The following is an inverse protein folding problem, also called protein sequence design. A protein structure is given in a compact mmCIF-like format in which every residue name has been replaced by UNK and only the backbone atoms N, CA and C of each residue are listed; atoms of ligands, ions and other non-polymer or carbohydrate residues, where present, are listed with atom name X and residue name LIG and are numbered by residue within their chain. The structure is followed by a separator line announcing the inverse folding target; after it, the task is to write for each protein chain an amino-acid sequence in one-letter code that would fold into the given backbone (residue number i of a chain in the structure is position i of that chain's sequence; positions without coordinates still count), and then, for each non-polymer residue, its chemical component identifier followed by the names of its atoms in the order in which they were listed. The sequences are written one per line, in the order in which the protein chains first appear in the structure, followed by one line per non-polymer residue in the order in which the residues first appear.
data_IF_051338081687
#
_entry.id   IF_051338081687
#
_cell.length_a   1.000
_cell.length_b   1.000
_cell.length_c   1.000
_cell.angle_alpha   90.00
_cell.angle_beta   90.00
_cell.angle_gamma   90.00
#
_symmetry.space_group_name_H-M   'P 1'
#
loop_
_entity.id
_entity.type
_entity.pdbx_description
1 polymer ?
#
# COMPACT_ATOMS: atom_id res chain seq x y z
N UNK A 1 -21.16 57.04 12.72
CA UNK A 1 -21.71 55.53 11.94
C UNK A 1 -22.66 55.73 10.85
N UNK A 2 -22.31 55.45 9.58
CA UNK A 2 -22.79 54.83 8.80
C UNK A 2 -23.75 54.00 8.42
N UNK A 3 -24.96 54.01 8.70
CA UNK A 3 -26.06 52.89 8.55
C UNK A 3 -25.87 52.45 7.54
N UNK A 4 -25.68 51.04 7.41
CA UNK A 4 -25.28 49.92 5.97
C UNK A 4 -26.38 48.86 6.62
N UNK A 5 -26.89 48.80 4.73
CA UNK A 5 -28.13 47.67 5.09
C UNK A 5 -27.85 46.54 5.23
N UNK A 6 -28.40 45.43 5.82
CA UNK A 6 -28.45 44.14 6.06
C UNK A 6 -28.06 43.68 4.50
N UNK A 7 -27.97 43.92 3.72
CA UNK A 7 -28.17 43.57 2.61
C UNK A 7 -26.25 43.42 2.20
N UNK A 8 -25.74 44.78 2.19
CA UNK A 8 -24.89 45.24 2.26
C UNK A 8 -23.66 45.22 3.19
N UNK A 9 -23.81 44.60 4.17
CA UNK A 9 -23.27 44.22 5.49
C UNK A 9 -21.62 43.55 4.55
N UNK A 10 -22.12 42.39 3.40
CA UNK A 10 -20.78 41.73 3.08
C UNK A 10 -19.88 42.66 2.43
N UNK A 11 -20.61 43.75 1.72
CA UNK A 11 -19.78 44.13 1.23
C UNK A 11 -18.80 45.26 2.16
N UNK A 12 -19.23 46.09 2.96
CA UNK A 12 -18.67 46.76 4.41
C UNK A 12 -17.60 45.92 4.68
N UNK A 13 -17.84 44.18 5.10
CA UNK A 13 -16.84 43.21 5.65
C UNK A 13 -15.29 43.22 4.41
N UNK A 14 -16.13 42.69 3.32
CA UNK A 14 -14.92 42.61 2.49
C UNK A 14 -13.91 43.74 2.35
N UNK A 15 -14.45 45.28 2.22
CA UNK A 15 -14.06 46.19 1.95
C UNK A 15 -12.87 46.40 3.13
N UNK A 16 -13.64 46.44 4.18
CA UNK A 16 -13.00 46.69 5.26
C UNK A 16 -11.67 45.76 6.00
N UNK A 17 -12.01 44.25 5.36
CA UNK A 17 -10.71 43.23 5.25
C UNK A 17 -9.47 43.40 4.02
N UNK A 18 -10.18 43.92 2.91
CA UNK A 18 -9.10 44.25 1.86
C UNK A 18 -8.29 45.46 2.46
N UNK A 19 -8.57 46.43 3.28
CA UNK A 19 -7.96 47.24 3.97
C UNK A 19 -6.80 46.96 5.05
N UNK A 20 -7.48 46.19 5.87
CA UNK A 20 -6.76 45.99 7.10
C UNK A 20 -5.90 44.71 6.68
N UNK A 21 -6.04 44.05 5.11
CA UNK A 21 -4.92 43.59 4.34
C UNK A 21 -3.73 44.43 3.76
N UNK A 22 -3.97 44.79 3.58
CA UNK A 22 -2.93 45.93 2.79
C UNK A 22 -2.03 46.80 4.35
N UNK A 23 -2.10 46.74 5.36
CA UNK A 23 -1.87 47.05 6.49
C UNK A 23 -0.90 46.01 6.93
N UNK A 24 -1.71 45.01 7.05
CA UNK A 24 -0.92 43.79 7.77
C UNK A 24 -1.06 41.97 6.27
N UNK A 25 0.63 42.32 5.98
CA UNK A 25 0.62 41.06 4.98
C UNK A 25 0.13 39.62 5.79
N UNK A 26 0.86 39.72 6.99
CA UNK A 26 0.37 38.27 7.71
C UNK A 26 -0.79 37.92 7.56
N UNK A 27 -1.79 38.58 7.12
CA UNK A 27 -3.34 38.10 7.27
C UNK A 27 -3.93 38.08 5.94
N UNK A 28 -2.70 37.88 4.41
CA UNK A 28 -2.79 37.29 3.60
C UNK A 28 -3.65 35.94 3.03
N UNK A 29 -4.52 36.13 2.30
CA UNK A 29 -5.22 34.42 2.17
C UNK A 29 -4.29 33.92 1.20
N UNK A 30 -4.13 32.42 1.44
CA UNK A 30 -3.54 31.43 0.29
C UNK A 30 -4.51 31.57 -0.87
N UNK A 31 -4.05 30.71 -1.70
CA UNK A 31 -4.29 30.75 -2.94
C UNK A 31 -5.76 30.13 -2.63
N UNK A 32 -5.17 28.56 -1.47
CA UNK A 32 -6.91 28.06 -1.53
C UNK A 32 -8.01 28.31 -0.58
N UNK A 33 -7.26 29.31 0.28
CA UNK A 33 -8.47 29.91 0.82
C UNK A 33 -9.22 30.88 -0.15
N UNK A 34 -8.13 31.51 -0.82
CA UNK A 34 -9.01 32.60 -1.80
C UNK A 34 -10.06 31.79 -2.59
N UNK A 35 -10.05 30.44 -3.42
CA UNK A 35 -10.40 29.88 -3.78
C UNK A 35 -11.59 29.71 -3.11
N UNK A 36 -12.00 28.88 -2.15
CA UNK A 36 -13.10 29.06 -1.48
C UNK A 36 -14.06 30.09 -1.00
N UNK A 37 -12.93 31.31 -0.51
CA UNK A 37 -13.85 32.62 -0.26
C UNK A 37 -14.54 32.87 -2.26
N UNK A 38 -14.25 32.70 -3.12
CA UNK A 38 -14.66 33.29 -4.28
C UNK A 38 -15.54 32.54 -4.60
N UNK A 39 -15.64 30.86 -4.58
CA UNK A 39 -16.90 30.07 -4.44
C UNK A 39 -17.82 30.51 -3.59
N UNK A 40 -17.69 30.61 -2.68
CA UNK A 40 -18.73 30.64 -1.70
C UNK A 40 -19.41 32.08 -1.70
N UNK A 41 -19.28 33.71 -2.42
CA UNK A 41 -19.24 34.50 -2.73
C UNK A 41 -20.04 34.59 -3.83
N UNK A 42 -19.81 33.50 -4.94
CA UNK A 42 -20.51 33.36 -6.35
C UNK A 42 -21.95 32.76 -5.76
N UNK A 43 -21.73 31.83 -4.43
CA UNK A 43 -23.04 31.21 -4.15
C UNK A 43 -23.99 32.00 -3.40
N UNK A 44 -23.58 33.22 -2.45
CA UNK A 44 -23.86 34.41 -2.01
C UNK A 44 -24.91 35.22 -2.94
N UNK A 45 -24.09 35.68 -4.04
CA UNK A 45 -24.54 36.44 -4.53
C UNK A 45 -25.79 35.77 -5.59
N UNK A 46 -25.79 34.87 -6.30
CA UNK A 46 -27.10 33.54 -6.54
C UNK A 46 -27.86 33.82 -5.59
N UNK A 47 -27.36 33.93 -4.45
CA UNK A 47 -28.70 33.58 -3.02
C UNK A 47 -29.38 35.26 -3.02
N UNK A 48 -28.74 35.97 -3.09
CA UNK A 48 -29.05 37.58 -3.44
C UNK A 48 -30.23 37.85 -4.18
N UNK A 49 -29.76 37.58 -5.90
CA UNK A 49 -30.20 37.72 -6.88
C UNK A 49 -31.72 36.75 -7.42
N UNK A 50 -31.84 36.06 -5.93
CA UNK A 50 -32.79 34.56 -6.38
C UNK A 50 -32.76 33.85 -7.74
N UNK A 51 -31.18 33.80 -8.25
CA UNK A 51 -31.39 33.17 -9.56
C UNK A 51 -29.68 32.54 -9.40
N UNK A 52 -29.40 31.47 -10.53
CA UNK A 52 -28.27 31.30 -10.59
C UNK A 52 -27.25 32.67 -11.39
N UNK A 53 -25.96 32.76 -11.17
CA UNK A 53 -25.49 33.75 -12.01
C UNK A 53 -24.23 32.86 -12.75
N UNK A 54 -24.00 33.28 -13.91
CA UNK A 54 -22.89 32.90 -14.99
C UNK A 54 -21.67 33.92 -14.22
N UNK A 55 -20.61 33.30 -14.88
CA UNK A 55 -19.58 34.11 -14.07
C UNK A 55 -18.94 35.60 -14.72
N UNK A 56 -19.56 35.80 -15.62
CA UNK A 56 -19.53 37.41 -15.87
C UNK A 56 -20.47 38.44 -15.70
N UNK A 57 -21.83 37.57 -15.41
CA UNK A 57 -23.01 38.16 -14.76
C UNK A 57 -22.32 38.34 -13.25
N UNK A 58 -21.84 37.53 -12.12
CA UNK A 58 -20.85 37.66 -11.25
C UNK A 58 -19.82 38.77 -11.06
N UNK A 59 -19.02 38.85 -12.00
CA UNK A 59 -17.96 39.85 -12.44
C UNK A 59 -18.70 41.53 -12.31
N UNK A 60 -19.66 41.53 -13.56
CA UNK A 60 -20.46 42.50 -13.01
C UNK A 60 -21.00 43.32 -11.91
N UNK A 61 -21.76 42.37 -11.11
CA UNK A 61 -22.65 42.71 -9.92
C UNK A 61 -21.32 42.88 -9.46
N UNK A 62 -19.95 42.22 -9.16
CA UNK A 62 -19.19 42.80 -8.05
C UNK A 62 -18.81 44.22 -8.29
N UNK A 63 -19.01 44.42 -9.95
CA UNK A 63 -18.31 45.82 -10.15
C UNK A 63 -19.05 46.85 -9.82
N UNK A 64 -20.60 46.63 -9.92
CA UNK A 64 -21.35 47.54 -9.23
C UNK A 64 -21.51 47.74 -8.04
N UNK A 65 -20.95 46.93 -7.25
CA UNK A 65 -21.23 46.99 -6.00
C UNK A 65 -19.86 47.45 -4.82
N UNK A 66 -19.00 48.30 -5.65
CA UNK A 66 -18.05 49.57 -5.66
C UNK A 66 -17.30 48.67 -4.74
N UNK A 67 -16.76 47.31 -4.22
CA UNK A 67 -15.73 46.66 -3.71
C UNK A 67 -14.35 47.23 -4.51
N UNK A 68 -13.47 47.61 -2.63
CA UNK A 68 -12.20 47.51 -2.60
C UNK A 68 -11.34 46.80 -2.42
N UNK A 69 -10.38 47.11 -3.76
CA UNK A 69 -9.08 46.43 -3.60
C UNK A 69 -7.65 46.51 -2.92
N UNK A 70 -6.78 45.47 -2.35
CA UNK A 70 -5.74 45.94 -1.83
C UNK A 70 -4.93 46.44 -2.68
N UNK A 71 -4.23 47.78 -3.09
CA UNK A 71 -3.14 47.93 -3.68
C UNK A 71 -1.84 47.88 -3.33
N UNK A 72 -0.54 47.02 -3.85
CA UNK A 72 0.56 46.55 -3.68
C UNK A 72 1.24 48.11 -3.96
N UNK A 73 1.44 49.27 -2.72
CA UNK A 73 1.72 50.13 -2.87
C UNK A 73 1.34 51.34 -1.82
N UNK A 74 2.39 52.02 -1.74
CA UNK A 74 2.16 53.16 -0.59
C UNK A 74 0.73 53.86 -1.15
N UNK A 75 -0.39 53.58 -0.74
CA UNK A 75 -0.99 55.42 -0.22
C UNK A 75 -2.46 55.74 -0.75
N UNK A 76 -3.08 54.81 -1.64
CA UNK A 76 -4.25 55.00 -2.11
C UNK A 76 -5.09 53.68 -2.62
N UNK A 77 -5.71 53.85 -2.07
CA UNK A 77 -7.05 52.40 -2.23
C UNK A 77 -7.73 53.31 -3.36
N UNK A 78 -7.62 52.64 -4.43
CA UNK A 78 -8.47 52.70 -5.47
C UNK A 78 -9.62 51.42 -5.71
N UNK A 79 -10.80 52.17 -6.29
CA UNK A 79 -11.77 51.72 -6.38
C UNK A 79 -11.55 50.77 -7.69
N UNK A 80 -10.70 49.43 -7.77
CA UNK A 80 -10.55 48.86 -9.27
C UNK A 80 -10.33 46.81 -8.64
N UNK A 81 -12.11 47.17 -9.34
CA UNK A 81 -12.26 45.58 -9.03
C UNK A 81 -12.09 44.83 -10.06
N UNK A 82 -10.60 45.11 -10.96
CA UNK A 82 -10.05 44.43 -12.05
C UNK A 82 -9.29 43.23 -11.37
N UNK A 83 -9.17 43.15 -9.75
CA UNK A 83 -8.49 41.38 -9.45
C UNK A 83 -9.42 40.49 -9.62
N UNK A 84 -11.07 41.02 -9.60
CA UNK A 84 -12.14 39.44 -9.81
C UNK A 84 -12.66 39.42 -11.71
N UNK A 85 -11.87 38.52 -12.17
CA UNK A 85 -12.36 38.46 -13.47
C UNK A 85 -12.66 37.08 -13.59
N UNK A 86 -13.72 36.72 -14.58
CA UNK A 86 -13.72 35.41 -14.93
C UNK A 86 -13.44 34.46 -14.50
N UNK A 87 -12.39 34.23 -14.91
CA UNK A 87 -11.82 33.40 -14.96
C UNK A 87 -11.13 32.69 -13.39
N UNK A 88 -11.10 33.85 -12.43
CA UNK A 88 -11.32 33.79 -11.09
C UNK A 88 -11.93 32.50 -10.60
N UNK A 89 -13.31 32.80 -10.95
CA UNK A 89 -14.28 32.07 -10.50
C UNK A 89 -14.68 30.58 -10.97
N UNK A 90 -14.03 30.78 -12.44
CA UNK A 90 -13.99 29.39 -12.93
C UNK A 90 -12.90 28.61 -12.27
N UNK A 91 -11.83 29.14 -11.87
CA UNK A 91 -10.96 28.48 -11.14
C UNK A 91 -10.98 28.10 -9.72
N UNK A 92 -11.87 29.06 -9.01
CA UNK A 92 -12.34 28.35 -7.52
C UNK A 92 -13.20 27.42 -7.65
N UNK A 93 -14.53 27.54 -8.78
CA UNK A 93 -15.25 26.29 -8.71
C UNK A 93 -14.76 25.09 -9.15
N UNK A 94 -13.68 24.72 -10.18
CA UNK A 94 -12.93 23.80 -10.40
C UNK A 94 -12.20 23.58 -9.03
N UNK A 95 -11.62 24.23 -7.79
CA UNK A 95 -10.64 24.21 -7.05
C UNK A 95 -11.63 23.03 -5.64
N UNK A 96 -12.74 23.91 -5.32
CA UNK A 96 -13.68 23.95 -4.49
C UNK A 96 -14.24 22.39 -4.98
N UNK A 97 -14.88 22.45 -5.95
CA UNK A 97 -15.53 21.28 -6.49
C UNK A 97 -14.82 19.38 -6.55
N UNK A 98 -13.05 19.79 -7.21
CA UNK A 98 -12.13 19.05 -7.55
C UNK A 98 -11.41 18.48 -6.50
N UNK A 99 -10.91 19.67 -5.56
CA UNK A 99 -10.13 19.69 -4.60
C UNK A 99 -10.31 19.25 -3.12
N UNK A 100 -11.18 20.57 -2.79
CA UNK A 100 -11.39 20.70 -1.54
C UNK A 100 -12.57 19.59 -1.02
N UNK A 101 -13.46 18.91 -2.23
CA UNK A 101 -14.66 17.78 -1.31
C UNK A 101 -13.31 16.49 -1.02
N UNK A 102 -12.45 16.21 -1.49
CA UNK A 102 -11.35 15.21 -1.09
C UNK A 102 -10.60 15.66 0.37
N UNK A 103 -10.80 14.79 1.16
CA UNK A 103 -10.34 14.59 2.37
C UNK A 103 -8.55 14.74 2.33
N UNK A 104 -8.28 13.94 1.47
CA UNK A 104 -6.67 13.52 1.34
C UNK A 104 -5.73 15.10 0.88
N UNK A 105 -6.55 15.24 -0.28
CA UNK A 105 -5.90 16.59 -0.66
C UNK A 105 -5.31 17.65 -0.18
N UNK A 106 -6.91 17.96 0.69
CA UNK A 106 -7.62 18.72 1.68
C UNK A 106 -5.91 18.91 2.98
N UNK A 107 -6.09 17.99 3.38
CA UNK A 107 -4.78 17.79 4.41
C UNK A 107 -3.79 18.02 3.85
N UNK A 108 -3.25 17.45 3.03
CA UNK A 108 -1.69 17.91 2.45
C UNK A 108 -2.04 19.52 2.09
N UNK A 109 -2.40 20.10 1.57
CA UNK A 109 -2.63 21.50 1.18
C UNK A 109 -2.73 22.51 2.36
N UNK A 110 -3.67 21.89 3.04
CA UNK A 110 -3.05 22.49 4.94
C UNK A 110 -2.05 22.10 5.63
N UNK A 111 -1.47 20.82 5.19
CA UNK A 111 0.06 21.13 5.74
C UNK A 111 0.76 21.69 5.16
N UNK A 112 0.51 22.14 4.16
CA UNK A 112 1.76 22.72 3.16
C UNK A 112 1.58 24.00 3.54
N UNK A 113 0.40 24.65 3.44
CA UNK A 113 0.45 25.48 3.75
C UNK A 113 0.37 26.46 5.85
N UNK A 114 0.24 25.08 6.44
CA UNK A 114 0.60 25.61 7.80
C UNK A 114 2.01 25.79 7.92
N UNK A 115 3.12 24.85 7.30
CA UNK A 115 4.53 24.63 7.26
C UNK A 115 5.26 26.15 6.21
N UNK A 116 4.79 26.56 5.13
CA UNK A 116 5.04 27.34 4.41
C UNK A 116 4.51 29.07 4.02
N UNK A 117 3.18 28.35 4.51
CA UNK A 117 2.37 29.99 4.23
C UNK A 117 2.57 30.42 2.59
N UNK A 118 2.31 30.97 2.36
CA UNK A 118 2.40 31.72 1.03
C UNK A 118 3.51 31.73 -0.01
N UNK A 119 4.62 30.47 1.08
CA UNK A 119 5.93 30.17 0.38
C UNK A 119 5.41 28.74 -0.69
N UNK A 120 3.99 28.41 0.29
CA UNK A 120 3.32 27.07 -0.16
C UNK A 120 3.97 27.03 -1.85
N UNK A 121 4.04 25.83 -2.06
CA UNK A 121 4.05 25.60 -3.82
C UNK A 121 2.34 25.24 -3.75
N UNK A 122 1.70 25.43 -3.43
CA UNK A 122 0.28 25.60 -3.49
C UNK A 122 -0.53 26.79 -3.67
N UNK A 123 0.46 27.67 -2.78
CA UNK A 123 -0.45 29.02 -3.15
C UNK A 123 0.00 29.65 -4.70
N UNK A 124 -1.00 29.10 -5.34
CA UNK A 124 -0.96 30.03 -6.47
C UNK A 124 -2.75 29.37 -7.50
N UNK A 125 -3.54 30.24 -7.32
CA UNK A 125 -5.26 29.95 -8.31
C UNK A 125 -4.72 29.05 -9.13
N UNK A 126 -3.63 29.44 -10.38
CA UNK A 126 -3.62 28.89 -11.54
C UNK A 126 -2.69 27.44 -11.27
N UNK A 127 -1.93 27.48 -10.44
CA UNK A 127 -1.32 26.09 -10.35
C UNK A 127 -2.74 24.83 -9.41
N UNK A 128 -3.18 25.22 -8.76
CA UNK A 128 -4.59 24.87 -8.18
C UNK A 128 -5.43 24.22 -9.13
N UNK A 129 -5.71 25.51 -10.07
CA UNK A 129 -6.93 24.80 -10.99
C UNK A 129 -6.42 23.61 -12.17
N UNK A 130 -5.05 24.17 -12.46
CA UNK A 130 -4.49 23.01 -13.22
C UNK A 130 -4.22 21.44 -12.44
N UNK A 131 -4.08 21.60 -11.64
CA UNK A 131 -4.23 20.36 -10.88
C UNK A 131 -5.34 19.84 -10.14
N UNK A 132 -6.61 20.87 -10.66
CA UNK A 132 -7.85 20.31 -10.44
C UNK A 132 -8.24 19.49 -12.13
N UNK A 133 -7.70 20.04 -13.28
CA UNK A 133 -8.39 19.81 -14.39
C UNK A 133 -7.56 18.91 -14.94
N UNK A 134 -6.40 18.77 -14.83
CA UNK A 134 -5.53 18.41 -15.97
C UNK A 134 -5.39 16.52 -15.51
N UNK A 135 -5.22 16.48 -13.99
CA UNK A 135 -4.86 14.94 -14.18
C UNK A 135 -6.72 13.89 -14.41
N UNK A 136 -6.32 13.25 -14.93
CA UNK A 136 -7.96 12.38 -15.62
C UNK A 136 -8.83 11.87 -14.93
N UNK A 137 -8.36 11.71 -13.64
CA UNK A 137 -8.95 11.11 -12.53
C UNK A 137 -9.21 11.24 -11.07
N UNK A 138 -10.08 10.96 -10.25
CA UNK A 138 -9.47 11.13 -8.80
C UNK A 138 -8.66 10.65 -8.20
N UNK A 139 -7.95 9.30 -8.49
CA UNK A 139 -7.44 8.65 -7.95
C UNK A 139 -5.84 9.02 -8.61
N UNK A 140 -5.96 9.78 -9.66
CA UNK A 140 -4.55 10.16 -10.55
C UNK A 140 -4.28 11.28 -9.59
N UNK A 141 -5.11 12.26 -9.78
CA UNK A 141 -5.03 13.33 -8.80
C UNK A 141 -4.53 13.55 -7.49
N UNK A 142 -5.54 12.49 -6.11
CA UNK A 142 -4.71 11.82 -5.19
C UNK A 142 -3.16 11.50 -5.21
N UNK A 143 -3.13 10.67 -6.18
CA UNK A 143 -1.69 10.33 -6.33
C UNK A 143 -0.63 11.66 -6.45
N UNK A 144 -1.12 12.19 -7.29
CA UNK A 144 0.27 13.31 -7.74
C UNK A 144 -0.04 14.36 -6.35
N UNK A 145 -0.54 14.66 -5.14
CA UNK A 145 -0.51 15.60 -4.17
C UNK A 145 0.06 14.53 -3.40
N UNK A 146 -0.03 13.25 -3.04
CA UNK A 146 0.56 12.58 -2.62
C UNK A 146 2.28 12.19 -2.51
N UNK A 147 2.11 12.36 -4.18
CA UNK A 147 3.63 12.00 -4.66
C UNK A 147 4.21 13.63 -4.04
N UNK A 148 3.60 14.93 -4.56
CA UNK A 148 4.24 16.22 -4.20
C UNK A 148 4.88 16.09 -2.59
N UNK A 149 3.49 15.62 -1.76
CA UNK A 149 3.93 15.95 -0.33
C UNK A 149 5.35 15.08 0.18
N UNK A 150 5.34 13.83 -0.02
CA UNK A 150 6.54 12.58 -0.06
C UNK A 150 7.85 13.58 0.00
N UNK A 151 7.63 13.76 -1.60
CA UNK A 151 8.77 14.29 -2.23
C UNK A 151 9.53 15.46 -1.67
N UNK A 152 8.59 16.40 -1.39
CA UNK A 152 8.82 17.38 -0.21
C UNK A 152 9.28 16.91 1.20
N UNK A 153 8.36 16.78 1.71
CA UNK A 153 8.72 16.06 2.90
C UNK A 153 9.84 15.32 3.43
N UNK A 154 10.69 14.92 2.27
CA UNK A 154 11.86 14.02 2.33
C UNK A 154 13.24 15.09 1.43
N UNK A 155 12.42 16.45 0.80
CA UNK A 155 14.13 16.85 0.51
C UNK A 155 14.54 16.59 -0.69
N UNK A 156 13.50 15.57 -1.53
CA UNK A 156 13.83 14.84 -2.97
C UNK A 156 13.58 16.45 -3.73
N UNK A 157 12.43 16.89 -3.76
CA UNK A 157 12.25 17.85 -4.53
C UNK A 157 12.38 19.21 -3.37
N UNK A 158 11.95 20.32 -3.81
CA UNK A 158 11.82 21.53 -2.97
C UNK A 158 10.77 22.39 -3.84
N UNK A 159 10.39 23.44 -2.75
CA UNK A 159 9.04 24.36 -3.61
C UNK A 159 9.40 24.94 -4.77
N UNK A 160 10.45 25.54 -4.75
CA UNK A 160 10.85 26.09 -5.81
C UNK A 160 11.32 25.01 -6.99
N UNK A 161 11.23 23.88 -7.31
CA UNK A 161 11.16 23.24 -8.28
C UNK A 161 9.37 22.79 -8.87
N UNK A 162 8.76 23.29 -7.83
CA UNK A 162 7.28 23.30 -8.34
C UNK A 162 6.69 24.78 -8.84
N UNK A 163 7.74 26.13 -9.31
CA UNK A 163 7.01 26.69 -10.04
C UNK A 163 6.36 26.42 -11.04
N UNK A 164 5.41 27.58 -11.26
CA UNK A 164 4.49 27.40 -12.53
C UNK A 164 4.88 26.86 -13.57
N UNK A 165 6.31 27.40 -14.08
CA UNK A 165 6.71 26.48 -15.74
C UNK A 165 6.84 25.12 -15.29
N UNK A 166 7.55 25.06 -14.47
CA UNK A 166 7.94 23.76 -14.06
C UNK A 166 6.93 22.63 -14.21
N UNK A 167 5.93 22.90 -13.15
CA UNK A 167 4.68 22.40 -12.32
C UNK A 167 3.84 22.45 -13.74
N UNK A 168 3.09 23.24 -14.12
CA UNK A 168 2.32 23.30 -15.71
C UNK A 168 2.73 23.13 -16.53
N UNK A 169 4.10 23.18 -17.04
CA UNK A 169 4.92 23.19 -18.52
C UNK A 169 4.23 23.67 -19.67
N UNK A 170 4.95 23.63 -20.89
CA UNK A 170 4.52 23.96 -22.13
C UNK A 170 3.88 22.88 -23.11
N UNK A 171 3.93 23.16 -24.17
CA UNK A 171 3.23 22.42 -25.18
C UNK A 171 4.21 21.30 -25.77
N UNK A 172 5.49 21.60 -25.72
CA UNK A 172 6.47 20.74 -26.25
C UNK A 172 7.33 19.96 -25.20
N UNK A 173 6.58 20.47 -23.78
CA UNK A 173 7.44 20.32 -22.46
C UNK A 173 6.87 19.86 -21.45
N UNK A 174 6.30 18.61 -21.05
CA UNK A 174 5.58 18.41 -19.82
C UNK A 174 6.19 18.54 -18.61
N UNK A 175 5.12 19.50 -17.74
CA UNK A 175 5.43 19.77 -16.52
C UNK A 175 5.17 18.68 -15.51
N UNK A 176 5.01 18.93 -14.26
CA UNK A 176 5.24 17.95 -12.71
C UNK A 176 3.94 17.25 -12.92
N UNK A 177 2.76 18.00 -13.02
CA UNK A 177 1.53 17.67 -12.90
C UNK A 177 1.31 15.89 -14.10
N UNK A 178 1.72 16.21 -15.63
CA UNK A 178 1.69 15.14 -16.39
C UNK A 178 2.92 14.35 -16.53
N UNK A 179 4.32 14.84 -15.32
CA UNK A 179 4.81 13.65 -15.73
C UNK A 179 4.58 12.65 -14.15
N UNK A 180 4.14 13.39 -13.20
CA UNK A 180 3.38 12.52 -11.76
C UNK A 180 1.89 11.71 -12.00
N UNK A 181 0.94 12.16 -13.30
CA UNK A 181 0.46 11.62 -13.76
C UNK A 181 0.82 9.73 -14.73
N UNK A 182 1.61 10.09 -15.48
CA UNK A 182 2.69 9.64 -16.33
C UNK A 182 2.99 8.15 -15.19
N UNK A 183 3.93 8.97 -14.29
CA UNK A 183 4.04 7.67 -12.77
C UNK A 183 3.22 7.30 -12.63
N UNK A 184 2.04 7.38 -12.14
CA UNK A 184 0.93 7.06 -11.50
C UNK A 184 0.38 5.50 -12.46
N UNK A 185 0.42 5.74 -13.79
CA UNK A 185 0.25 4.93 -14.85
C UNK A 185 1.26 4.22 -14.86
N UNK A 186 2.52 4.27 -15.30
CA UNK A 186 3.71 3.42 -14.92
C UNK A 186 4.06 2.59 -14.05
N UNK A 187 3.41 2.81 -12.48
CA UNK A 187 3.28 1.95 -11.41
C UNK A 187 2.16 1.02 -11.91
N UNK A 188 1.44 0.93 -12.61
CA UNK A 188 0.66 -0.30 -12.61
C UNK A 188 0.88 -0.96 -13.71
N UNK A 189 1.02 -0.31 -14.78
CA UNK A 189 1.97 -1.53 -16.34
C UNK A 189 3.66 -1.72 -15.88
N UNK A 190 4.23 -1.48 -14.62
CA UNK A 190 5.32 -2.27 -14.22
C UNK A 190 4.72 -3.54 -13.55
N UNK A 191 3.77 -3.23 -12.50
CA UNK A 191 3.64 -4.05 -11.77
C UNK A 191 2.83 -5.28 -12.53
N UNK A 192 1.86 -4.73 -13.56
CA UNK A 192 1.05 -5.77 -14.06
C UNK A 192 1.40 -6.73 -15.55
N UNK A 193 2.43 -5.81 -16.06
CA UNK A 193 2.64 -6.34 -17.31
C UNK A 193 4.22 -6.84 -17.44
N UNK A 194 5.18 -5.28 -17.18
CA UNK A 194 6.77 -5.77 -17.02
C UNK A 194 6.88 -6.91 -16.26
N UNK A 195 6.53 -6.81 -14.70
CA UNK A 195 6.41 -7.85 -13.85
C UNK A 195 6.46 -8.94 -14.50
N UNK A 196 5.57 -9.53 -15.04
CA UNK A 196 5.13 -10.35 -15.63
C UNK A 196 5.84 -10.77 -17.23
N UNK A 197 5.80 -10.18 -17.71
CA UNK A 197 6.70 -10.56 -19.16
C UNK A 197 8.22 -10.84 -18.46
N UNK A 198 8.59 -10.06 -17.47
CA UNK A 198 10.32 -10.34 -17.33
C UNK A 198 10.07 -12.00 -16.20
N UNK A 199 8.48 -12.70 -15.74
CA UNK A 199 8.14 -14.16 -15.15
C UNK A 199 9.15 -13.98 -13.65
N UNK A 200 8.70 -12.50 -13.63
CA UNK A 200 8.87 -12.89 -11.70
C UNK A 200 7.92 -13.00 -11.03
N UNK A 201 8.25 -13.87 -9.76
CA UNK A 201 7.56 -14.98 -9.30
C UNK A 201 5.98 -14.76 -9.19
N UNK A 202 5.39 -15.09 -8.54
CA UNK A 202 3.71 -15.01 -8.38
C UNK A 202 3.73 -14.29 -6.63
N UNK A 203 4.31 -14.87 -6.05
CA UNK A 203 3.97 -14.31 -4.64
C UNK A 203 4.97 -12.96 -4.46
N UNK A 204 5.92 -13.01 -5.03
CA UNK A 204 7.09 -11.50 -5.36
C UNK A 204 6.24 -10.09 -5.54
N UNK A 205 5.28 -10.82 -7.00
CA UNK A 205 4.58 -10.00 -7.57
C UNK A 205 3.43 -9.23 -6.66
N UNK A 206 2.99 -10.55 -6.00
CA UNK A 206 1.56 -9.84 -4.98
C UNK A 206 2.18 -9.14 -3.64
N UNK A 207 3.64 -9.44 -3.06
CA UNK A 207 3.70 -8.48 -1.80
C UNK A 207 4.02 -7.18 -3.05
N UNK A 208 4.43 -7.10 -3.81
CA UNK A 208 5.18 -5.74 -4.28
C UNK A 208 3.79 -4.68 -4.36
N UNK A 209 2.64 -5.39 -5.37
CA UNK A 209 1.64 -4.84 -5.79
C UNK A 209 1.07 -4.65 -4.30
N UNK A 210 0.93 -5.05 -3.09
CA UNK A 210 0.66 -5.01 -1.80
C UNK A 210 1.13 -3.97 -1.16
N UNK A 211 2.54 -3.89 -1.41
CA UNK A 211 3.00 -2.87 -0.37
C UNK A 211 3.42 -1.34 -1.03
N UNK A 212 3.32 -1.58 -2.78
CA UNK A 212 3.59 -0.36 -3.49
C UNK A 212 2.40 0.41 -3.96
N UNK A 213 1.48 0.89 -3.28
CA UNK A 213 0.04 1.21 -3.39
C UNK A 213 0.04 2.44 -4.09
N UNK A 214 0.43 3.18 -3.39
CA UNK A 214 0.23 4.97 -3.35
C UNK A 214 1.39 5.66 -2.83
N UNK A 215 1.73 6.60 -2.33
CA UNK A 215 3.24 7.06 -1.91
C UNK A 215 3.08 7.34 -0.58
N UNK A 216 2.18 7.30 0.20
CA UNK A 216 2.77 7.32 1.29
C UNK A 216 2.61 5.68 2.07
N UNK A 217 1.87 5.01 1.55
CA UNK A 217 2.28 3.36 1.62
C UNK A 217 3.90 2.93 0.96
N UNK A 218 4.11 2.78 -0.21
CA UNK A 218 5.12 2.88 -0.45
C UNK A 218 5.98 3.20 0.72
N UNK A 219 6.28 4.33 1.01
CA UNK A 219 7.36 5.26 2.27
C UNK A 219 7.05 4.09 3.18
N UNK A 220 5.75 3.90 4.14
CA UNK A 220 6.14 2.93 5.22
C UNK A 220 6.45 1.67 5.36
N UNK A 221 6.16 1.16 3.94
CA UNK A 221 6.79 -0.26 3.48
C UNK A 221 7.91 -0.63 3.35
N UNK A 222 8.01 0.65 2.78
CA UNK A 222 9.91 0.62 2.32
C UNK A 222 11.42 1.20 2.81
N UNK A 223 10.44 1.94 4.27
CA UNK A 223 11.89 3.21 4.80
C UNK A 223 11.36 2.62 6.39
N UNK A 224 10.05 2.56 6.82
CA UNK A 224 9.53 2.25 8.21
C UNK A 224 9.60 1.03 8.33
N UNK A 225 9.11 -0.09 7.67
CA UNK A 225 8.61 -1.64 7.44
C UNK A 225 9.26 -1.72 6.41
N UNK A 226 10.62 -2.92 6.30
CA UNK A 226 11.30 -3.23 5.27
C UNK A 226 11.35 -4.85 5.15
N UNK A 227 10.72 -5.41 6.61
CA UNK A 227 10.82 -6.77 6.78
C UNK A 227 10.40 -7.48 5.55
N UNK A 228 9.57 -7.14 4.86
CA UNK A 228 8.73 -8.30 3.88
C UNK A 228 9.86 -7.88 2.32
N UNK A 229 10.70 -7.27 2.85
CA UNK A 229 11.90 -7.04 1.15
C UNK A 229 12.50 -8.52 1.19
N UNK A 230 12.73 -8.97 2.61
CA UNK A 230 13.37 -9.72 2.66
C UNK A 230 13.19 -11.31 1.81
N UNK A 231 12.20 -11.28 1.77
CA UNK A 231 11.18 -12.72 1.49
C UNK A 231 11.36 -12.46 0.13
N UNK A 232 11.48 -11.58 -1.22
CA UNK A 232 11.48 -11.15 -2.33
C UNK A 232 13.31 -11.75 -2.93
N UNK A 233 13.25 -12.80 -4.12
CA UNK A 233 14.76 -12.61 -4.74
C UNK A 233 14.84 -11.77 -5.12
N UNK A 234 16.47 -11.74 -5.41
CA UNK A 234 17.45 -10.71 -6.07
C UNK A 234 16.87 -9.86 -6.67
N UNK A 235 16.16 -10.90 -8.00
CA UNK A 235 15.65 -9.83 -9.17
C UNK A 235 14.22 -9.25 -9.07
N UNK A 236 13.61 -9.72 -7.65
CA UNK A 236 12.30 -8.79 -7.45
C UNK A 236 12.50 -7.80 -6.66
N UNK A 237 13.89 -7.90 -5.85
CA UNK A 237 14.34 -6.38 -5.38
C UNK A 237 14.94 -5.30 -5.93
N UNK A 238 15.54 -6.04 -7.42
CA UNK A 238 16.12 -4.86 -8.15
C UNK A 238 14.86 -4.32 -8.83
N UNK A 239 13.75 -5.27 -9.17
CA UNK A 239 12.25 -4.53 -9.66
C UNK A 239 11.58 -3.30 -8.26
N UNK A 240 11.97 -4.04 -7.21
CA UNK A 240 11.73 -3.14 -6.25
C UNK A 240 12.33 -1.78 -6.96
N UNK A 241 13.29 -1.55 -6.47
CA UNK A 241 14.64 -0.63 -6.51
C UNK A 241 14.24 0.21 -8.11
N UNK A 242 13.94 -0.02 -9.30
CA UNK A 242 13.23 0.44 -10.27
C UNK A 242 12.02 1.03 -10.45
N UNK A 243 11.05 -0.03 -9.45
CA UNK A 243 10.08 1.29 -9.32
C UNK A 243 10.18 2.22 -8.59
N UNK A 244 11.37 1.91 -7.52
CA UNK A 244 11.28 3.28 -6.78
C UNK A 244 11.64 4.41 -7.55
N UNK A 245 12.62 4.34 -8.53
CA UNK A 245 13.49 5.27 -9.38
C UNK A 245 12.90 5.59 -10.51
N UNK A 246 11.63 5.27 -10.77
CA UNK A 246 11.13 5.89 -11.97
C UNK A 246 9.72 6.23 -11.39
N UNK A 247 9.09 5.54 -10.43
CA UNK A 247 7.43 6.19 -10.02
C UNK A 247 7.56 6.87 -8.90
N UNK A 248 8.41 6.65 -7.74
CA UNK A 248 8.60 7.64 -6.47
C UNK A 248 9.82 8.27 -6.42
N UNK A 249 10.66 8.40 -6.74
CA UNK A 249 11.75 9.07 -6.56
C UNK A 249 12.25 10.11 -8.11
N UNK A 250 13.06 11.13 -8.13
CA UNK A 250 13.10 11.77 -9.24
C UNK A 250 14.40 11.39 -10.28
N UNK A 251 14.80 10.14 -10.24
CA UNK A 251 16.51 9.73 -10.63
C UNK A 251 15.97 9.46 -12.08
N UNK A 252 14.80 9.13 -12.43
CA UNK A 252 14.46 9.34 -14.10
C UNK A 252 13.65 10.17 -14.52
N UNK A 253 13.38 11.30 -13.67
CA UNK A 253 12.03 12.34 -14.09
C UNK A 253 12.49 13.24 -15.47
N UNK A 254 13.49 13.66 -16.06
CA UNK A 254 14.12 14.27 -16.84
C UNK A 254 13.61 13.24 -18.39
N UNK A 255 14.96 12.09 -18.15
CA UNK A 255 14.53 11.17 -19.22
C UNK A 255 12.95 10.96 -19.62
N UNK A 256 12.22 10.55 -18.35
CA UNK A 256 10.55 9.99 -18.65
C UNK A 256 10.36 11.72 -19.22
N UNK A 257 10.31 12.94 -19.18
CA UNK A 257 10.03 14.19 -20.18
C UNK A 257 10.32 14.52 -20.99
N UNK A 258 11.51 13.72 -21.47
CA UNK A 258 11.82 13.78 -22.89
C UNK A 258 11.47 13.28 -23.86
N UNK A 259 11.41 11.75 -22.87
CA UNK A 259 10.26 11.05 -24.01
C UNK A 259 8.68 10.69 -24.35
N UNK A 260 8.34 11.34 -22.89
CA UNK A 260 6.40 11.45 -23.19
C UNK A 260 5.68 12.66 -23.45
N UNK A 261 4.83 12.64 -23.96
CA UNK A 261 3.44 13.73 -24.23
C UNK A 261 2.45 13.35 -23.11
N UNK A 262 2.03 14.93 -23.44
CA UNK A 262 0.69 14.45 -22.08
C UNK A 262 -0.17 13.13 -22.74
N UNK A 263 -0.32 12.90 -21.91
CA UNK A 263 -1.44 11.20 -22.35
C UNK A 263 -0.64 9.98 -22.99
N UNK A 264 0.70 10.20 -22.99
CA UNK A 264 1.79 9.45 -23.52
C UNK A 264 1.03 7.65 -22.64
N UNK A 265 1.02 6.79 -23.70
CA UNK A 265 0.96 5.17 -22.42
C UNK A 265 2.03 4.93 -22.31
N UNK A 266 2.26 3.79 -21.20
CA UNK A 266 3.53 3.48 -20.39
C UNK A 266 4.29 3.03 -21.11
N UNK A 267 3.81 2.41 -22.25
CA UNK A 267 4.58 1.39 -22.99
C UNK A 267 5.81 1.79 -23.44
N UNK A 268 5.78 3.27 -23.65
CA UNK A 268 6.70 4.18 -24.20
C UNK A 268 8.36 3.89 -23.07
N UNK A 269 8.11 3.60 -22.23
CA UNK A 269 9.29 2.90 -21.39
C UNK A 269 10.12 1.74 -22.04
N UNK A 270 9.68 1.29 -23.02
CA UNK A 270 10.28 0.03 -23.71
C UNK A 270 11.56 0.85 -25.11
N UNK A 271 10.46 2.07 -25.11
CA UNK A 271 11.93 2.67 -26.25
C UNK A 271 12.98 3.88 -25.50
N UNK A 272 12.65 3.79 -24.20
CA UNK A 272 13.84 4.68 -23.53
C UNK A 272 14.76 3.64 -22.87
N UNK A 273 15.78 3.86 -23.86
CA UNK A 273 17.27 3.40 -23.61
C UNK A 273 17.27 3.42 -22.56
N UNK A 274 17.93 4.22 -21.27
CA UNK A 274 18.00 4.20 -19.66
C UNK A 274 16.93 3.19 -19.38
N UNK A 275 15.96 3.44 -19.52
CA UNK A 275 14.93 2.54 -18.63
C UNK A 275 14.59 0.99 -19.02
N UNK A 276 15.38 1.00 -20.15
CA UNK A 276 15.26 -0.56 -20.56
C UNK A 276 16.56 -1.00 -19.91
N UNK A 277 17.69 -0.31 -20.34
CA UNK A 277 19.14 -0.82 -19.50
C UNK A 277 18.63 -0.90 -17.96
N UNK A 278 17.98 -0.21 -17.84
CA UNK A 278 17.50 -0.47 -15.77
C UNK A 278 16.53 -1.24 -15.44
N UNK A 279 15.51 -1.45 -16.57
CA UNK A 279 14.89 -3.16 -16.44
C UNK A 279 15.99 -4.36 -16.78
N UNK A 280 16.43 -4.30 -17.91
CA UNK A 280 17.72 -5.52 -18.00
C UNK A 280 18.40 -6.36 -17.02
N UNK A 281 18.89 -5.60 -16.00
CA UNK A 281 19.50 -5.81 -15.00
C UNK A 281 18.48 -6.83 -14.10
N UNK A 282 17.33 -5.88 -14.12
CA UNK A 282 16.26 -7.05 -13.23
C UNK A 282 15.96 -8.13 -13.73
N UNK A 283 15.85 -8.75 -15.46
CA UNK A 283 15.84 -9.02 -16.19
C UNK A 283 17.20 -10.79 -16.06
N UNK A 284 18.17 -9.93 -16.52
CA UNK A 284 19.44 -10.47 -16.12
C UNK A 284 19.46 -11.54 -14.76
N UNK A 285 19.37 -10.77 -13.92
CA UNK A 285 18.79 -11.40 -12.63
C UNK A 285 18.36 -12.41 -12.46
N UNK A 286 17.17 -12.35 -12.85
CA UNK A 286 16.19 -13.48 -12.94
C UNK A 286 16.69 -14.60 -13.90
N UNK A 287 17.21 -14.13 -14.57
CA UNK A 287 17.66 -15.23 -15.61
C UNK A 287 18.99 -16.23 -15.12
N UNK A 288 20.08 -15.28 -14.00
CA UNK A 288 21.12 -15.54 -13.35
C UNK A 288 20.31 -16.48 -12.61
N UNK A 289 19.39 -16.22 -11.65
CA UNK A 289 18.63 -17.17 -10.55
C UNK A 289 17.97 -18.34 -11.20
N UNK A 290 17.55 -18.24 -12.47
CA UNK A 290 17.18 -19.59 -12.64
C UNK A 290 18.14 -20.58 -13.73
N UNK A 291 19.23 -19.67 -13.88
CA UNK A 291 20.60 -20.62 -14.02
C UNK A 291 21.18 -21.23 -13.25
N UNK A 292 21.46 -20.63 -11.95
CA UNK A 292 21.48 -21.13 -10.43
C UNK A 292 20.74 -22.28 -10.31
N UNK A 293 19.57 -22.12 -10.53
CA UNK A 293 18.76 -23.37 -10.01
C UNK A 293 18.77 -24.24 -10.72
N UNK A 294 19.01 -24.17 -12.24
CA UNK A 294 18.94 -25.73 -13.27
C UNK A 294 20.25 -26.07 -12.54
N UNK A 295 21.79 -25.26 -12.96
CA UNK A 295 22.62 -25.49 -12.23
C UNK A 295 22.79 -26.22 -10.81
N UNK A 296 21.89 -26.18 -9.78
CA UNK A 296 21.92 -26.63 -8.80
C UNK A 296 20.88 -28.07 -9.23
N UNK A 297 19.85 -28.29 -9.56
CA UNK A 297 19.60 -29.13 -10.08
C UNK A 297 20.17 -30.70 -11.24
N UNK A 298 21.15 -29.59 -11.57
CA UNK A 298 22.02 -30.65 -12.26
C UNK A 298 22.72 -30.99 -11.36
N UNK A 299 23.35 -30.65 -10.76
CA UNK A 299 24.93 -30.75 -9.73
C UNK A 299 24.26 -32.35 -9.29
N UNK A 300 22.76 -32.03 -8.92
CA UNK A 300 21.63 -33.45 -7.96
C UNK A 300 21.65 -34.44 -8.47
N UNK A 301 21.09 -34.19 -9.74
CA UNK A 301 20.92 -35.14 -10.40
C UNK A 301 21.96 -36.01 -11.18
N UNK A 302 23.37 -35.47 -11.42
CA UNK A 302 24.93 -35.82 -11.61
C UNK A 302 25.69 -36.46 -10.21
N UNK A 303 24.98 -35.84 -9.20
CA UNK A 303 25.34 -37.13 -7.75
C UNK A 303 24.51 -37.79 -7.65
N UNK A 304 23.26 -37.96 -8.04
CA UNK A 304 22.52 -38.80 -8.18
C UNK A 304 22.70 -39.97 -9.33
N UNK A 305 23.54 -40.22 -10.10
CA UNK A 305 24.18 -41.36 -11.06
C UNK A 305 25.31 -41.47 -11.36
N UNK A 306 25.82 -40.47 -10.17
CA UNK A 306 27.22 -41.16 -9.69
C UNK A 306 27.06 -42.24 -8.38
N UNK A 307 26.21 -41.87 -7.91
CA UNK A 307 25.37 -42.88 -7.06
C UNK A 307 24.58 -43.87 -7.18
N UNK A 308 24.50 -43.91 -8.25
CA UNK A 308 23.49 -45.02 -8.94
C UNK A 308 24.41 -45.94 -9.68
N UNK A 309 25.23 -46.61 -9.21
CA UNK A 309 25.70 -47.98 -9.54
C UNK A 309 26.14 -48.99 -8.87
N UNK A 310 25.83 -48.71 -7.72
CA UNK A 310 26.01 -50.18 -6.36
C UNK A 310 24.21 -49.83 -5.91
N UNK A 311 23.98 -50.72 -5.88
CA UNK A 311 22.61 -51.59 -5.04
C UNK A 311 21.55 -50.82 -5.64
N UNK A 312 20.91 -51.54 -7.23
CA UNK A 312 19.93 -52.39 -7.25
C UNK A 312 19.72 -53.70 -6.46
N UNK A 313 18.82 -53.96 -5.47
CA UNK A 313 18.68 -55.12 -4.99
C UNK A 313 19.59 -55.41 -3.47
N UNK A 314 19.07 -54.86 -2.62
CA UNK A 314 19.11 -55.07 -1.04
C UNK A 314 18.08 -54.06 -0.11
N UNK A 315 17.96 -55.22 1.08
CA UNK A 315 16.44 -54.42 1.84
C UNK A 315 16.62 -52.70 2.33
N UNK A 316 16.25 -52.90 2.36
CA UNK A 316 15.57 -50.83 2.72
C UNK A 316 15.47 -51.10 4.07
N UNK A 317 16.64 -50.55 4.70
CA UNK A 317 16.45 -50.81 6.17
C UNK A 317 15.90 -49.40 6.78
N UNK A 318 15.68 -49.70 7.87
CA UNK A 318 14.39 -48.57 8.29
C UNK A 318 15.39 -46.99 8.59
N UNK A 319 16.98 -46.90 8.96
CA UNK A 319 17.72 -45.88 8.62
C UNK A 319 17.93 -45.35 7.45
N UNK A 320 17.46 -45.85 6.14
CA UNK A 320 17.67 -45.75 4.62
C UNK A 320 16.26 -44.89 4.83
N UNK A 321 14.97 -45.52 5.14
CA UNK A 321 13.95 -45.05 4.71
C UNK A 321 13.78 -43.23 5.40
N UNK A 322 14.58 -43.99 7.06
CA UNK A 322 14.66 -42.07 7.90
C UNK A 322 14.96 -41.60 7.38
N UNK A 323 16.17 -41.41 6.77
CA UNK A 323 17.34 -40.55 6.25
C UNK A 323 16.67 -39.66 4.89
N UNK A 324 15.89 -40.45 4.26
CA UNK A 324 14.99 -40.05 2.72
C UNK A 324 13.92 -39.26 3.50
N UNK A 325 13.21 -39.54 4.46
CA UNK A 325 12.22 -38.87 5.29
C UNK A 325 12.53 -37.56 5.69
N UNK A 326 13.97 -37.44 5.78
CA UNK A 326 14.39 -36.46 7.16
C UNK A 326 14.53 -35.38 5.41
N UNK A 327 14.96 -35.31 4.24
CA UNK A 327 15.30 -34.75 3.13
C UNK A 327 14.47 -33.26 3.46
N UNK A 328 14.95 -32.06 3.14
CA UNK A 328 13.77 -31.10 3.09
C UNK A 328 13.77 -30.70 1.62
N UNK A 329 12.42 -30.10 1.38
CA UNK A 329 11.60 -30.36 0.00
C UNK A 329 12.86 -29.46 -0.84
N UNK A 330 13.65 -28.46 -0.41
CA UNK A 330 14.61 -27.70 -1.01
C UNK A 330 15.30 -28.59 -1.60
N UNK A 331 15.87 -29.42 -1.03
CA UNK A 331 16.95 -30.22 -1.39
C UNK A 331 16.28 -31.48 -2.45
N UNK A 332 15.11 -31.66 -3.00
CA UNK A 332 14.75 -32.87 -3.77
C UNK A 332 14.35 -31.76 -5.54
N UNK A 333 13.74 -32.62 -6.56
CA UNK A 333 13.31 -32.29 -7.83
C UNK A 333 12.20 -31.42 -7.04
N UNK A 334 11.75 -30.49 -7.85
CA UNK A 334 10.60 -29.52 -7.53
C UNK A 334 9.28 -30.80 -8.28
N UNK A 335 8.38 -31.06 -8.04
CA UNK A 335 7.09 -31.70 -8.40
C UNK A 335 7.40 -33.43 -8.18
N UNK A 336 8.68 -33.49 -7.91
CA UNK A 336 8.90 -34.87 -7.73
C UNK A 336 8.19 -35.37 -6.92
N UNK A 337 7.63 -37.07 -7.21
CA UNK A 337 7.00 -38.03 -5.44
C UNK A 337 7.72 -37.46 -4.58
N UNK A 338 8.92 -37.56 -4.71
CA UNK A 338 9.67 -37.68 -3.13
C UNK A 338 10.13 -35.92 -3.04
N UNK A 339 9.66 -35.00 -3.93
CA UNK A 339 9.71 -34.29 -3.07
C UNK A 339 7.60 -33.61 -2.78
N UNK A 340 7.10 -34.29 -3.16
CA UNK A 340 5.94 -34.19 -2.45
C UNK A 340 5.83 -34.89 -0.79
N UNK A 341 6.14 -36.10 -0.82
CA UNK A 341 6.98 -36.66 0.20
C UNK A 341 7.29 -36.09 1.48
N UNK A 342 8.37 -34.90 0.88
CA UNK A 342 9.23 -34.03 1.95
C UNK A 342 8.68 -32.82 2.44
N UNK A 343 7.54 -32.39 1.42
CA UNK A 343 6.63 -31.46 1.39
C UNK A 343 5.72 -32.19 2.65
N UNK A 344 5.36 -32.91 2.61
CA UNK A 344 4.15 -33.60 3.38
C UNK A 344 4.63 -33.59 4.39
N UNK A 345 6.12 -34.39 4.65
CA UNK A 345 7.00 -34.82 6.30
C UNK A 345 7.09 -33.43 6.78
N UNK A 346 7.34 -32.12 5.85
CA UNK A 346 8.41 -31.18 6.56
C UNK A 346 6.56 -30.34 7.36
N UNK A 347 5.41 -30.16 6.53
CA UNK A 347 4.19 -30.17 6.72
C UNK A 347 3.69 -30.65 8.55
N UNK A 348 3.98 -32.02 8.80
CA UNK A 348 3.51 -32.53 9.33
C UNK A 348 4.63 -32.54 10.55
N UNK A 349 5.94 -32.15 10.61
CA UNK A 349 6.66 -31.69 11.69
C UNK A 349 6.37 -30.35 12.07
N UNK A 350 6.00 -29.92 10.88
CA UNK A 350 5.70 -28.12 11.59
C UNK A 350 4.79 -28.02 12.56
N UNK A 351 3.66 -28.88 11.99
CA UNK A 351 1.98 -28.63 12.55
C UNK A 351 1.56 -29.49 13.44
N UNK A 352 1.65 -31.20 13.17
CA UNK A 352 1.79 -31.89 14.22
C UNK A 352 2.76 -32.51 15.16
N UNK A 353 2.47 -32.34 16.09
CA UNK A 353 3.58 -32.69 17.07
C UNK A 353 3.28 -34.18 17.58
N UNK A 354 3.68 -35.32 17.82
CA UNK A 354 3.43 -36.53 17.64
C UNK A 354 4.06 -36.68 19.73
N UNK A 355 3.27 -37.08 20.79
CA UNK A 355 3.06 -37.71 21.36
C UNK A 355 3.01 -38.93 22.21
N UNK A 356 4.30 -39.91 23.06
CA UNK A 356 3.80 -40.73 23.41
C UNK A 356 2.85 -40.79 24.34
N UNK A 357 1.82 -41.56 24.70
CA UNK A 357 0.78 -41.50 25.79
C UNK A 357 1.35 -40.84 27.07
N UNK A 358 1.01 -40.07 27.66
CA UNK A 358 1.72 -39.99 29.39
C UNK A 358 0.96 -40.98 29.96
N UNK A 359 1.43 -41.29 31.18
CA UNK A 359 0.93 -42.33 32.01
C UNK A 359 -0.21 -41.91 32.95
N UNK A 360 0.41 -40.45 32.95
CA UNK A 360 -1.06 -39.66 34.22
C UNK A 360 -1.37 -38.43 33.47
N UNK A 361 -2.58 -38.23 34.06
CA UNK A 361 -3.72 -37.12 33.97
C UNK A 361 -2.49 -35.88 34.13
N UNK A 362 -1.78 -35.40 34.98
CA UNK A 362 -0.84 -34.81 35.15
C UNK A 362 0.06 -34.34 34.39
N UNK A 363 0.65 -35.74 33.51
CA UNK A 363 1.48 -35.79 32.56
C UNK A 363 0.95 -34.81 31.44
N UNK A 364 -0.56 -35.60 31.15
CA UNK A 364 -0.92 -35.11 29.70
C UNK A 364 -1.26 -33.22 30.22
N UNK A 365 -1.88 -33.14 31.09
CA UNK A 365 -1.34 -31.10 31.91
C UNK A 365 -0.41 -30.80 31.34
N UNK A 366 1.03 -30.97 31.45
CA UNK A 366 2.10 -30.71 31.67
C UNK A 366 2.24 -30.67 30.23
N UNK A 367 1.82 -31.88 29.19
CA UNK A 367 2.57 -31.75 28.46
C UNK A 367 1.84 -30.71 27.06
N UNK A 368 0.44 -30.28 27.36
CA UNK A 368 -0.28 -29.50 26.88
C UNK A 368 -0.16 -28.06 26.99
N UNK A 369 0.30 -27.79 28.64
CA UNK A 369 0.83 -26.36 28.91
C UNK A 369 2.20 -25.84 27.77
N UNK A 370 3.26 -27.14 27.83
CA UNK A 370 4.50 -27.08 26.82
C UNK A 370 4.11 -26.57 25.51
N UNK A 371 3.13 -26.88 24.82
CA UNK A 371 3.07 -26.75 23.78
C UNK A 371 2.34 -25.10 23.71
N UNK A 372 2.63 -24.62 24.26
CA UNK A 372 2.50 -22.77 24.37
C UNK A 372 1.60 -22.44 23.51
N UNK A 373 0.03 -22.95 23.28
CA UNK A 373 -0.64 -23.00 22.29
C UNK A 373 -1.43 -21.20 22.73
N UNK A 374 -2.05 -20.04 21.63
CA UNK A 374 -2.28 -19.05 21.95
C UNK A 374 -3.61 -19.50 23.27
N UNK A 375 -3.52 -18.67 23.85
CA UNK A 375 -4.70 -18.40 24.85
C UNK A 375 -6.21 -17.90 24.35
N UNK A 376 -7.07 -19.16 23.93
CA UNK A 376 -8.23 -18.42 23.39
C UNK A 376 -9.23 -17.18 24.02
N UNK A 377 -9.75 -16.43 23.28
CA UNK A 377 -9.87 -14.77 23.63
C UNK A 377 -11.75 -15.04 23.56
N UNK A 378 -12.57 -15.37 24.24
CA UNK A 378 -14.33 -15.44 23.87
C UNK A 378 -14.68 -14.22 23.19
N UNK A 379 -15.20 -14.77 22.04
CA UNK A 379 -16.08 -14.68 20.94
C UNK A 379 -15.03 -13.91 19.75
N UNK A 380 -13.58 -14.22 19.99
CA UNK A 380 -12.57 -14.37 18.58
C UNK A 380 -12.00 -15.07 17.86
N UNK A 381 -11.78 -16.35 19.30
CA UNK A 381 -10.88 -17.31 18.45
C UNK A 381 -11.50 -18.60 19.31
N UNK A 382 -11.18 -19.92 18.95
CA UNK A 382 -11.26 -21.39 20.29
C UNK A 382 -10.15 -21.93 19.52
N UNK A 383 -10.18 -22.73 20.44
CA UNK A 383 -9.24 -24.07 20.11
C UNK A 383 -10.33 -25.04 20.17
N UNK A 384 -9.93 -25.92 19.14
CA UNK A 384 -11.12 -27.58 19.23
C UNK A 384 -10.13 -28.52 19.37
N UNK A 385 -10.53 -29.30 20.91
CA UNK A 385 -9.96 -30.27 21.08
C UNK A 385 -10.91 -31.43 20.62
N UNK A 386 -10.41 -32.23 19.34
CA UNK A 386 -10.64 -33.23 19.28
C UNK A 386 -9.83 -34.80 19.20
N UNK A 387 -11.26 -35.34 19.58
CA UNK A 387 -10.31 -36.75 20.32
C UNK A 387 -11.14 -37.89 19.20
N UNK A 388 -10.41 -37.71 18.22
CA UNK A 388 -10.40 -38.87 17.13
C UNK A 388 -10.29 -40.25 17.48
N UNK A 389 -12.12 -40.86 18.11
CA UNK A 389 -11.95 -42.43 18.61
C UNK A 389 -11.26 -43.79 17.56
N UNK A 390 -11.24 -42.97 15.98
CA UNK A 390 -11.32 -43.74 15.38
C UNK A 390 -10.00 -44.44 14.93
N UNK A 391 -8.82 -43.37 15.47
CA UNK A 391 -7.33 -43.42 15.54
C UNK A 391 -6.63 -44.23 16.71
N UNK A 392 -7.46 -44.79 17.69
CA UNK A 392 -6.62 -45.32 18.57
C UNK A 392 -6.48 -46.76 18.92
N UNK A 393 -5.38 -46.86 18.68
CA UNK A 393 -4.97 -48.52 19.09
C UNK A 393 -4.22 -48.66 18.25
N UNK A 394 -4.03 -47.81 16.81
CA UNK A 394 -2.86 -48.00 15.85
C UNK A 394 -1.47 -47.52 16.46
N UNK A 395 -0.24 -49.07 16.12
CA UNK A 395 0.92 -48.96 16.73
C UNK A 395 1.68 -47.92 15.88
N UNK A 396 2.76 -46.99 16.41
CA UNK A 396 3.45 -46.02 15.84
C UNK A 396 5.13 -47.04 15.50
N UNK A 397 5.10 -46.77 14.17
CA UNK A 397 6.69 -47.48 13.93
C UNK A 397 6.53 -47.90 12.79
N UNK A 398 8.00 -48.49 12.07
CA UNK A 398 8.04 -49.57 10.78
C UNK A 398 7.51 -50.80 10.61
N UNK A 399 6.64 -51.02 11.98
CA UNK A 399 6.09 -52.60 12.31
C UNK A 399 4.77 -52.39 12.50
N UNK A 400 3.88 -50.99 12.23
CA UNK A 400 2.70 -51.05 12.28
C UNK A 400 1.86 -51.70 11.46
N UNK A 401 0.92 -52.71 12.33
CA UNK A 401 0.08 -53.38 11.78
C UNK A 401 -1.13 -52.76 11.11
N UNK A 402 -1.20 -52.67 10.31
CA UNK A 402 -2.63 -52.27 9.41
C UNK A 402 -4.20 -52.73 10.03
N UNK A 403 -5.19 -52.74 10.88
CA UNK A 403 -6.17 -53.46 11.36
C UNK A 403 -6.11 -54.25 12.69
N UNK A 404 -5.10 -54.58 13.54
CA UNK A 404 -4.72 -55.62 14.35
C UNK A 404 -5.95 -55.09 15.27
N UNK A 405 -6.82 -54.67 15.54
CA UNK A 405 -8.25 -54.71 16.64
C UNK A 405 -8.97 -54.29 16.64
N UNK A 406 -10.46 -55.62 16.39
CA UNK A 406 -11.93 -55.13 16.80
C UNK A 406 -12.18 -53.79 17.24
N UNK A 407 -13.13 -53.32 16.82
CA UNK A 407 -14.15 -51.88 17.64
C UNK A 407 -13.18 -52.04 18.73
N UNK A 408 -12.39 -50.48 19.37
CA UNK A 408 -12.16 -50.24 20.58
C UNK A 408 -13.44 -49.67 21.05
N UNK A 409 -13.34 -49.61 22.24
CA UNK A 409 -14.25 -48.94 23.44
C UNK A 409 -13.86 -48.21 24.37
N UNK A 410 -13.58 -46.79 24.13
CA UNK A 410 -12.51 -46.28 25.42
C UNK A 410 -13.36 -46.54 26.24
N UNK A 411 -12.71 -46.88 27.84
CA UNK A 411 -13.44 -46.44 28.96
C UNK A 411 -13.52 -45.01 29.40
N UNK A 412 -14.68 -44.42 30.46
CA UNK A 412 -14.59 -43.39 30.85
C UNK A 412 -13.51 -42.60 31.46
N UNK A 413 -12.79 -43.93 31.55
CA UNK A 413 -11.48 -43.13 32.42
C UNK A 413 -10.22 -42.69 31.74
N UNK A 414 -10.30 -43.59 30.62
CA UNK A 414 -9.42 -42.66 29.68
C UNK A 414 -9.61 -41.39 28.63
N UNK A 415 -11.18 -41.42 28.58
CA UNK A 415 -11.67 -40.19 27.88
C UNK A 415 -10.90 -39.01 29.25
N UNK A 416 -11.59 -39.50 30.17
CA UNK A 416 -11.41 -38.39 31.17
C UNK A 416 -10.04 -37.99 31.59
N UNK A 417 -8.84 -39.30 31.70
CA UNK A 417 -7.28 -38.40 31.30
C UNK A 417 -7.18 -37.56 30.53
N UNK A 418 -7.77 -38.81 28.87
CA UNK A 418 -6.67 -37.57 27.79
C UNK A 418 -7.91 -36.30 27.54
N UNK A 419 -8.98 -36.37 27.43
CA UNK A 419 -9.70 -34.68 27.07
C UNK A 419 -9.29 -34.09 28.14
N UNK A 420 -10.02 -34.69 29.52
CA UNK A 420 -9.65 -33.64 30.21
C UNK A 420 -8.82 -33.20 30.59
N UNK A 421 -8.13 -33.96 31.11
CA UNK A 421 -6.66 -32.86 31.28
C UNK A 421 -6.24 -32.11 30.40
N UNK A 422 -6.35 -32.42 29.47
CA UNK A 422 -5.63 -31.58 27.96
C UNK A 422 -6.90 -30.29 27.94
N UNK A 423 -7.76 -30.28 28.49
CA UNK A 423 -8.56 -28.78 28.51
C UNK A 423 -8.85 -28.54 29.78
N UNK A 424 -7.94 -28.78 30.74
CA UNK A 424 -7.11 -28.38 32.05
C UNK A 424 -5.99 -27.45 31.26
N UNK A 425 -5.15 -28.00 31.30
CA UNK A 425 -3.65 -27.79 30.49
C UNK A 425 -3.86 -26.75 29.48
N UNK A 426 -5.13 -26.71 28.86
CA UNK A 426 -5.29 -25.21 28.07
C UNK A 426 -6.18 -23.72 28.72
N UNK A 427 -6.27 -24.53 30.43
CA UNK A 427 -6.97 -23.08 31.62
C UNK A 427 -8.18 -23.80 31.45
N UNK A 428 -8.78 -24.90 31.27
CA UNK A 428 -9.98 -25.09 32.25
C UNK A 428 -10.20 -25.48 33.35
N UNK A 429 -11.11 -24.55 34.20
CA UNK A 429 -11.45 -25.08 35.51
C UNK A 429 -11.52 -26.07 35.81
N UNK A 430 -10.88 -27.13 36.58
CA UNK A 430 -11.52 -28.63 37.38
C UNK A 430 -12.82 -27.68 38.43
N UNK A 431 -13.81 -28.37 37.78
CA UNK A 431 -15.26 -28.52 38.95
C UNK A 431 -14.83 -29.69 39.92
N UNK A 432 -14.45 -29.57 41.20
CA UNK A 432 -14.71 -30.09 41.91
C UNK A 432 -16.02 -31.58 42.05
N UNK A 433 -16.56 -31.29 41.07
CA UNK A 433 -17.84 -32.29 41.06
C UNK A 433 -18.48 -32.58 39.65
N UNK A 434 -17.68 -33.23 38.68
CA UNK A 434 -18.46 -33.41 37.65
C UNK A 434 -18.26 -35.36 37.47
N UNK A 435 -18.88 -35.99 38.05
CA UNK A 435 -19.23 -37.29 37.49
C UNK A 435 -19.88 -37.24 36.39
N UNK A 436 -19.68 -37.09 35.05
CA UNK A 436 -20.52 -37.37 33.77
C UNK A 436 -20.68 -39.16 33.92
N UNK A 437 -22.27 -39.04 33.67
CA UNK A 437 -22.62 -40.06 33.42
C UNK A 437 -22.92 -40.11 31.84
N UNK A 438 -21.93 -40.98 31.10
CA UNK A 438 -22.67 -40.76 29.60
C UNK A 438 -23.55 -41.68 29.44
N UNK A 439 -24.67 -41.65 29.18
CA UNK A 439 -25.58 -42.53 28.12
C UNK A 439 -25.22 -44.15 27.47
#
# INVERSE_FOLDING_TARGET
MTACSEADVWVHALNKRQLVQQEHESLTRTAWQNAAELYYLQALMEKLEGRKLSDPEVVQLLKSKHLMTAQKGSGQSAMDVTNYCEWNFTAAKSIVTKLQSNQVITDIVNKQETLKGSDSCFNSLVKLEKLAQRPSCLASRRFIFQLINNLLCHGVIKNEDLRKKNMIGGSSNPGSIHLYEFKWRCLTYILDIMCVQAKLKDADRILLKKHLKDPPATRTNTVENVGWQGSLTKASQEALTFIHDVVFLKQHDNILKQGMKPNSHPEILNEMETIVEAWSRVVNLHENELAEEKAGLQTLEGKADESGNEAATEGQTPDHLLNLARKTPNTLPKHSPQYWKAVANQTVRMYVEFVTEPRSAANVTAMVEKLQLPTPEAGKNCTLVHLDTSLFGESLGPNSQEGLRKVWKPDEALIQKLLGSTLVGLGAQTRQEWQVQLP
#
